data_IF_724365046115
#
_entry.id   IF_724365046115
#
_cell.length_a   1.000
_cell.length_b   1.000
_cell.length_c   1.000
_cell.angle_alpha   90.00
_cell.angle_beta   90.00
_cell.angle_gamma   90.00
#
_symmetry.space_group_name_H-M   'P 1'
#
loop_
_entity.id
_entity.type
_entity.pdbx_description
1 polymer ?
#
# COMPACT_ATOMS: atom_id res chain seq x y z
N UNK A 1 -23.39 16.63 -10.67
CA UNK A 1 -22.14 16.08 -10.73
C UNK A 1 -21.51 16.37 -9.40
N UNK A 2 -20.94 15.88 -8.48
CA UNK A 2 -19.93 15.87 -7.44
C UNK A 2 -18.76 16.83 -7.82
N UNK A 3 -18.67 18.26 -7.00
CA UNK A 3 -18.41 19.15 -7.04
C UNK A 3 -16.60 18.56 -7.22
N UNK A 4 -16.03 18.84 -8.18
CA UNK A 4 -14.34 18.69 -8.23
C UNK A 4 -13.98 18.91 -7.15
N UNK A 5 -12.92 18.14 -6.47
CA UNK A 5 -12.04 17.88 -5.05
C UNK A 5 -11.13 19.39 -5.47
N UNK A 6 -10.84 20.10 -4.20
CA UNK A 6 -10.37 21.43 -4.10
C UNK A 6 -8.60 20.58 -3.95
N UNK A 7 -7.22 20.93 -4.26
CA UNK A 7 -5.85 20.44 -4.35
C UNK A 7 -5.70 20.44 -2.86
N UNK A 8 -6.30 20.80 -1.59
CA UNK A 8 -6.03 20.31 -0.22
C UNK A 8 -6.74 19.39 0.27
N UNK A 9 -8.34 18.53 -0.71
CA UNK A 9 -9.04 17.65 -0.35
C UNK A 9 -8.20 16.57 -1.27
N UNK A 10 -7.62 16.58 -2.47
CA UNK A 10 -7.01 15.63 -3.30
C UNK A 10 -5.77 14.91 -2.68
N UNK A 11 -5.20 15.95 -2.26
CA UNK A 11 -3.59 15.48 -1.10
C UNK A 11 -4.04 14.86 -0.07
N UNK A 12 -5.42 15.24 0.53
CA UNK A 12 -5.84 14.15 1.95
C UNK A 12 -6.04 12.97 1.17
N UNK A 13 -6.83 12.78 0.37
CA UNK A 13 -7.24 11.59 -0.29
C UNK A 13 -6.26 10.95 -0.90
N UNK A 14 -4.80 11.57 -0.95
CA UNK A 14 -3.38 10.77 -1.71
C UNK A 14 -3.08 10.36 -0.51
N UNK A 15 -3.03 11.18 0.70
CA UNK A 15 -2.28 10.64 2.04
C UNK A 15 -2.67 9.72 3.16
N UNK A 16 -4.05 10.16 3.35
CA UNK A 16 -4.57 9.66 4.48
C UNK A 16 -5.81 8.62 4.32
N UNK A 17 -6.42 8.83 3.57
CA UNK A 17 -7.31 7.44 3.60
C UNK A 17 -6.34 6.04 2.84
N UNK A 18 -5.25 6.02 1.89
CA UNK A 18 -4.68 4.87 1.60
C UNK A 18 -3.72 4.09 2.83
N UNK A 19 -4.08 4.84 4.15
CA UNK A 19 -3.05 4.41 5.40
C UNK A 19 -3.71 3.44 5.80
N UNK A 20 -5.17 2.82 5.51
CA UNK A 20 -6.32 2.18 5.47
C UNK A 20 -6.17 1.50 4.32
N UNK A 21 -5.35 1.24 3.09
CA UNK A 21 -5.34 0.19 2.56
C UNK A 21 -4.96 -0.99 2.67
N UNK A 22 -4.53 -1.39 4.10
CA UNK A 22 -4.13 -2.72 4.23
C UNK A 22 -5.10 -4.11 4.44
N UNK A 23 -4.47 -5.00 4.07
CA UNK A 23 -5.35 -6.84 4.08
C UNK A 23 -5.26 -6.44 5.74
N UNK A 24 -6.71 -7.35 6.08
CA UNK A 24 -6.65 -7.48 7.54
C UNK A 24 -6.18 -8.79 7.85
N UNK A 25 -5.03 -9.42 7.75
CA UNK A 25 -4.29 -10.37 7.96
C UNK A 25 -4.79 -10.23 9.76
N UNK A 26 -4.56 -12.09 9.46
CA UNK A 26 -4.78 -12.41 11.18
C UNK A 26 -3.92 -12.02 12.21
N UNK A 27 -2.24 -11.88 11.55
CA UNK A 27 -1.22 -11.24 12.66
C UNK A 27 -1.56 -9.90 12.51
N UNK A 28 -2.24 -9.22 11.88
CA UNK A 28 -2.35 -7.74 11.33
C UNK A 28 -2.27 -6.94 13.16
N UNK A 29 -1.26 -6.05 12.89
CA UNK A 29 -0.81 -5.52 14.43
C UNK A 29 -1.12 -3.84 13.74
N UNK A 30 -2.77 -2.68 13.86
CA UNK A 30 -2.55 -1.50 13.91
C UNK A 30 -2.58 -0.46 14.65
N UNK A 31 -1.40 -0.09 15.30
CA UNK A 31 -1.21 0.94 16.12
C UNK A 31 -1.87 2.50 15.80
N UNK A 32 -2.77 2.76 16.56
CA UNK A 32 -3.24 4.53 15.90
C UNK A 32 -3.77 4.96 17.45
N UNK A 33 -3.07 6.34 17.14
CA UNK A 33 -2.86 7.18 18.35
C UNK A 33 -3.10 8.33 17.50
N UNK A 34 -2.73 9.60 18.12
CA UNK A 34 -2.85 11.53 18.09
C UNK A 34 -1.38 10.85 17.52
N UNK A 35 -1.62 12.24 15.75
CA UNK A 35 -0.38 11.89 15.02
C UNK A 35 0.09 11.06 14.75
N UNK A 36 -0.43 9.52 14.83
CA UNK A 36 0.20 8.50 14.97
C UNK A 36 -0.21 7.27 13.75
N UNK A 37 0.34 6.40 12.61
CA UNK A 37 -0.69 5.68 12.20
C UNK A 37 0.80 4.33 11.93
N UNK A 38 0.54 3.36 12.60
CA UNK A 38 1.64 1.94 12.23
C UNK A 38 0.98 0.77 12.17
N UNK A 39 1.77 0.20 11.53
CA UNK A 39 1.28 -1.28 10.75
C UNK A 39 2.36 -2.34 10.74
N UNK A 40 2.15 -3.18 11.70
CA UNK A 40 2.84 -4.70 11.84
C UNK A 40 2.58 -5.61 11.15
N UNK A 41 3.32 -6.49 10.52
CA UNK A 41 2.49 -7.46 9.97
C UNK A 41 2.93 -8.62 10.19
N UNK A 42 3.70 -9.53 10.90
CA UNK A 42 4.94 -10.57 11.20
C UNK A 42 5.12 -11.71 10.54
N UNK A 43 4.03 -11.98 9.62
CA UNK A 43 3.99 -13.09 8.58
C UNK A 43 4.24 -12.48 7.53
N UNK A 44 5.01 -11.07 7.28
CA UNK A 44 5.34 -10.60 6.34
C UNK A 44 6.90 -9.82 6.63
N UNK A 45 7.87 -10.62 6.66
CA UNK A 45 9.37 -10.11 6.99
C UNK A 45 10.20 -9.17 6.63
N UNK A 46 9.64 -9.57 5.37
CA UNK A 46 10.36 -8.49 4.31
C UNK A 46 9.38 -7.59 3.58
N UNK A 47 9.33 -5.92 3.02
CA UNK A 47 8.85 -5.36 1.99
C UNK A 47 7.84 -4.53 2.85
N UNK A 48 6.74 -4.60 2.04
CA UNK A 48 6.05 -2.89 2.05
C UNK A 48 4.37 -3.34 3.06
N UNK A 49 4.97 -4.70 3.53
CA UNK A 49 3.44 -4.90 4.86
C UNK A 49 3.95 -4.04 6.42
N UNK A 50 4.96 -3.69 6.32
CA UNK A 50 5.33 -3.37 7.94
C UNK A 50 5.51 -1.73 7.48
N UNK A 51 4.92 -0.76 8.34
CA UNK A 51 5.03 0.65 8.04
C UNK A 51 4.77 1.72 9.06
N UNK A 52 5.57 2.52 9.47
CA UNK A 52 4.93 4.10 9.76
C UNK A 52 4.41 5.08 8.72
N UNK A 53 3.68 4.87 8.76
CA UNK A 53 2.42 5.70 7.40
C UNK A 53 1.99 6.75 7.87
N UNK A 54 2.42 7.57 9.33
CA UNK A 54 1.93 8.39 9.78
C UNK A 54 2.84 8.48 10.96
N UNK A 55 3.54 9.75 10.86
CA UNK A 55 4.27 10.50 12.28
C UNK A 55 4.59 12.11 12.31
N UNK A 56 3.35 12.82 13.46
CA UNK A 56 3.26 14.03 13.93
C UNK A 56 3.99 13.74 15.20
N UNK A 57 5.17 13.89 15.47
CA UNK A 57 5.71 13.57 16.62
C UNK A 57 6.21 15.00 17.27
N UNK A 58 5.94 15.18 18.72
CA UNK A 58 6.69 15.88 19.68
C UNK A 58 7.83 16.23 19.63
N UNK A 59 8.36 17.57 18.84
CA UNK A 59 10.44 17.95 18.24
C UNK A 59 10.92 17.67 20.04
N UNK A 60 11.03 17.16 21.11
CA UNK A 60 11.43 16.95 22.29
C UNK A 60 11.49 15.70 22.57
N UNK A 61 10.25 14.88 22.36
CA UNK A 61 10.24 13.17 22.25
C UNK A 61 10.57 12.23 20.86
N UNK A 62 10.47 13.12 19.63
CA UNK A 62 10.62 12.55 18.41
C UNK A 62 11.79 11.63 18.33
N UNK A 63 13.22 12.18 19.15
CA UNK A 63 14.09 10.87 18.72
C UNK A 63 14.06 9.57 19.73
N UNK A 64 13.82 10.20 20.63
CA UNK A 64 13.58 8.95 21.76
C UNK A 64 12.14 7.73 20.99
N UNK A 65 11.03 8.50 20.46
CA UNK A 65 9.92 7.73 19.72
C UNK A 65 10.50 6.52 18.58
N UNK A 66 11.46 7.50 17.79
CA UNK A 66 12.05 7.03 16.62
C UNK A 66 13.06 5.95 17.15
N UNK A 67 13.91 6.17 18.13
CA UNK A 67 14.53 4.95 18.55
C UNK A 67 14.17 3.87 18.87
N UNK A 68 13.02 4.30 19.64
CA UNK A 68 12.04 2.81 20.37
C UNK A 68 11.61 2.13 18.86
N UNK A 69 10.53 2.67 18.27
CA UNK A 69 10.30 2.27 17.08
C UNK A 69 11.05 1.28 16.37
N UNK A 70 12.21 2.16 15.68
CA UNK A 70 13.46 1.43 14.94
C UNK A 70 13.68 -0.34 15.93
N UNK A 71 14.16 -0.32 17.26
CA UNK A 71 14.54 -1.29 18.10
C UNK A 71 13.14 -1.75 17.62
N UNK A 72 11.88 -1.73 17.99
CA UNK A 72 10.56 -2.85 17.91
C UNK A 72 10.61 -3.14 16.64
N UNK A 73 11.33 -2.79 15.31
CA UNK A 73 11.10 -3.63 14.00
C UNK A 73 12.22 -4.71 14.06
N UNK A 74 13.21 -4.78 14.55
CA UNK A 74 14.50 -4.63 14.65
C UNK A 74 14.50 -6.10 15.39
N UNK A 75 13.95 -6.24 16.59
CA UNK A 75 13.67 -6.95 17.63
C UNK A 75 12.76 -8.30 16.90
N UNK A 76 11.79 -8.07 15.73
CA UNK A 76 10.81 -8.76 15.45
C UNK A 76 11.16 -9.37 14.17
N UNK A 77 12.64 -8.70 14.10
CA UNK A 77 13.14 -9.36 12.62
C UNK A 77 12.66 -8.14 11.03
N UNK A 78 11.76 -7.55 11.33
CA UNK A 78 10.97 -7.18 10.04
C UNK A 78 11.31 -5.91 9.96
N UNK A 79 11.27 -6.06 8.02
CA UNK A 79 11.93 -5.04 7.44
C UNK A 79 10.59 -3.77 7.46
N UNK A 80 10.94 -2.71 7.04
CA UNK A 80 9.93 -1.45 7.10
C UNK A 80 9.79 -0.44 6.69
N UNK A 81 9.06 0.44 6.00
CA UNK A 81 9.11 1.77 5.70
C UNK A 81 8.76 2.92 6.84
N UNK A 82 9.08 4.07 6.58
CA UNK A 82 8.54 5.14 7.62
C UNK A 82 8.39 6.28 6.34
N UNK A 83 7.05 6.40 6.26
CA UNK A 83 6.32 7.44 5.38
C UNK A 83 6.47 8.97 5.94
N UNK A 84 7.25 9.86 5.45
CA UNK A 84 7.18 11.05 5.54
C UNK A 84 6.69 11.82 4.43
N UNK A 85 6.03 12.55 5.21
CA UNK A 85 5.21 13.58 3.72
C UNK A 85 4.37 14.72 4.56
N UNK A 86 4.42 16.27 3.64
CA UNK A 86 3.77 17.12 4.62
C UNK A 86 3.03 17.42 5.47
N UNK A 87 2.18 15.97 6.15
CA UNK A 87 1.78 16.16 7.49
C UNK A 87 2.26 15.69 8.52
N UNK A 88 3.54 15.45 8.29
CA UNK A 88 4.76 14.99 9.27
C UNK A 88 4.95 16.01 10.35
N UNK A 89 5.66 15.55 11.25
CA UNK A 89 6.01 16.06 12.01
C UNK A 89 7.36 15.37 13.10
N UNK A 90 8.58 16.68 13.59
CA UNK A 90 8.84 17.60 13.50
C UNK A 90 9.05 18.47 11.74
N UNK A 91 9.60 18.77 11.51
CA UNK A 91 9.99 19.24 10.05
C UNK A 91 11.19 18.81 9.50
N UNK A 92 12.16 18.37 10.27
CA UNK A 92 13.12 17.81 10.56
C UNK A 92 13.37 16.18 10.31
N UNK A 93 12.33 15.29 10.65
CA UNK A 93 11.84 13.98 10.52
C UNK A 93 12.80 12.92 9.60
N UNK A 94 12.83 13.45 8.47
CA UNK A 94 13.38 12.58 7.85
C UNK A 94 14.44 13.03 8.06
N UNK A 95 15.05 13.89 8.51
CA UNK A 95 17.14 13.97 8.88
C UNK A 95 17.00 13.40 9.74
N UNK A 96 16.24 13.15 10.48
CA UNK A 96 16.61 12.20 12.19
C UNK A 96 16.66 10.71 11.80
N UNK A 97 15.28 10.59 10.88
CA UNK A 97 15.51 8.64 10.41
C UNK A 97 16.64 8.62 9.78
N UNK A 98 17.14 9.65 8.69
CA UNK A 98 18.68 9.32 7.73
C UNK A 98 19.65 9.11 8.94
N UNK A 99 19.93 10.00 9.98
CA UNK A 99 20.70 9.56 10.95
C UNK A 99 21.07 8.52 11.65
N UNK A 100 19.46 7.42 11.72
CA UNK A 100 19.83 6.29 12.19
C UNK A 100 19.74 5.19 11.28
N UNK A 101 20.39 5.28 10.15
CA UNK A 101 20.51 4.07 9.20
C UNK A 101 19.02 3.81 7.86
N UNK A 102 18.08 5.03 8.29
CA UNK A 102 17.11 4.65 7.46
C UNK A 102 17.03 5.70 5.81
N UNK A 103 17.52 4.49 4.37
CA UNK A 103 17.25 5.33 3.55
C UNK A 103 16.63 5.88 2.95
N UNK A 104 16.40 6.96 2.06
CA UNK A 104 15.55 8.05 2.07
C UNK A 104 15.33 7.58 0.47
N UNK A 105 14.17 7.34 -0.06
CA UNK A 105 13.40 7.24 -1.67
C UNK A 105 12.94 8.46 -1.76
N UNK A 106 12.61 9.28 -2.47
CA UNK A 106 11.56 9.92 -3.30
C UNK A 106 10.30 9.33 -3.67
N UNK A 107 9.09 9.99 -3.28
CA UNK A 107 7.84 8.92 -3.98
C UNK A 107 6.87 10.19 -4.33
N UNK A 108 5.68 10.41 -5.13
CA UNK A 108 5.05 10.94 -5.74
C UNK A 108 3.17 10.49 -5.74
N UNK A 109 2.83 10.94 -4.52
CA UNK A 109 1.30 11.28 -4.63
C UNK A 109 1.05 11.67 -5.94
N UNK A 110 -0.34 10.33 -6.91
CA UNK A 110 -0.37 10.92 -8.12
C UNK A 110 -2.15 10.44 -8.13
N UNK A 111 -3.11 11.54 -8.68
CA UNK A 111 -4.32 11.68 -8.56
C UNK A 111 -4.91 12.04 -10.15
N UNK A 112 -5.88 11.46 -10.17
CA UNK A 112 -6.63 11.87 -11.58
C UNK A 112 -8.32 11.38 -11.32
N UNK A 113 -8.85 11.89 -12.30
CA UNK A 113 -10.42 11.80 -12.43
C UNK A 113 -10.10 10.00 -12.77
N UNK A 114 -11.67 9.80 -11.89
CA UNK A 114 -12.31 8.66 -12.25
C UNK A 114 -12.54 8.24 -13.83
N UNK A 115 -13.39 9.34 -14.26
CA UNK A 115 -13.82 9.47 -15.65
C UNK A 115 -12.60 9.42 -16.73
N UNK A 116 -12.21 8.20 -17.31
CA UNK A 116 -11.32 7.84 -18.80
C UNK A 116 -11.70 7.20 -19.79
N UNK A 117 -11.96 7.80 -20.88
CA UNK A 117 -12.29 6.76 -22.35
C UNK A 117 -10.83 6.12 -22.32
N UNK A 118 -10.81 4.96 -22.24
CA UNK A 118 -9.21 4.08 -22.90
C UNK A 118 -9.87 3.36 -24.26
N UNK A 119 -9.04 3.51 -25.46
CA UNK A 119 -9.44 2.88 -26.47
C UNK A 119 -8.79 1.44 -26.07
N UNK A 120 -10.27 0.78 -26.22
CA UNK A 120 -9.45 -1.29 -25.69
C UNK A 120 -8.69 -1.74 -26.94
N UNK A 121 -7.58 -2.29 -26.11
CA UNK A 121 -6.99 -3.24 -27.11
C UNK A 121 -7.14 -4.75 -27.26
N UNK A 122 -7.66 -5.05 -28.76
CA UNK A 122 -8.66 -6.40 -28.78
C UNK A 122 -8.14 -7.85 -28.46
N UNK A 123 -6.52 -7.59 -28.39
CA UNK A 123 -5.36 -8.19 -27.57
C UNK A 123 -5.01 -8.47 -26.19
N UNK A 124 -6.00 -7.27 -25.36
CA UNK A 124 -5.79 -7.20 -24.03
C UNK A 124 -7.33 -7.58 -23.73
N UNK A 125 -7.41 -8.70 -22.64
CA UNK A 125 -8.80 -8.83 -21.58
C UNK A 125 -8.21 -8.53 -20.29
N UNK A 126 -9.22 -7.96 -19.41
CA UNK A 126 -9.21 -7.67 -18.20
C UNK A 126 -10.64 -7.91 -17.39
N UNK A 127 -10.08 -8.78 -16.59
CA UNK A 127 -11.23 -9.74 -15.53
C UNK A 127 -10.71 -9.57 -13.79
N UNK A 128 -12.57 -9.60 -13.63
CA UNK A 128 -12.12 -9.45 -11.86
C UNK A 128 -11.44 -10.55 -11.25
N UNK A 129 -10.89 -10.73 -10.32
CA UNK A 129 -10.09 -11.97 -9.74
C UNK A 129 -11.22 -12.74 -8.96
N UNK A 130 -11.20 -14.25 -9.28
CA UNK A 130 -12.20 -14.73 -8.60
C UNK A 130 -11.20 -15.67 -8.11
N UNK A 131 -12.19 -17.18 -7.46
CA UNK A 131 -11.41 -17.85 -6.86
C UNK A 131 -10.55 -19.17 -7.70
N UNK A 132 -11.39 -18.66 -9.10
CA UNK A 132 -10.57 -19.80 -10.33
C UNK A 132 -9.64 -19.16 -10.88
N UNK A 133 -9.53 -17.58 -10.84
CA UNK A 133 -8.33 -16.96 -11.11
C UNK A 133 -7.22 -16.48 -10.15
N UNK A 134 -7.44 -16.51 -9.22
CA UNK A 134 -6.71 -16.30 -7.99
C UNK A 134 -5.24 -16.85 -8.15
N UNK A 135 -4.74 -17.99 -8.48
CA UNK A 135 -3.39 -18.44 -8.53
C UNK A 135 -2.79 -17.70 -9.81
N UNK A 136 -2.91 -17.52 -10.65
CA UNK A 136 -2.60 -16.50 -12.15
C UNK A 136 -2.58 -15.36 -11.46
N UNK A 137 -3.29 -15.03 -11.15
CA UNK A 137 -3.14 -13.18 -10.39
C UNK A 137 -2.06 -13.16 -9.29
N UNK A 138 -1.71 -14.37 -8.52
CA UNK A 138 -0.71 -14.42 -7.64
C UNK A 138 0.73 -14.49 -8.40
N UNK A 139 0.58 -15.77 -9.40
CA UNK A 139 1.69 -15.99 -10.34
C UNK A 139 2.45 -14.45 -10.47
N UNK A 140 1.76 -13.76 -11.60
CA UNK A 140 1.40 -12.65 -12.10
C UNK A 140 2.23 -11.47 -11.38
N UNK A 141 1.93 -11.30 -9.98
CA UNK A 141 2.13 -10.49 -9.25
C UNK A 141 3.28 -10.70 -8.45
N UNK A 142 3.43 -11.74 -8.21
CA UNK A 142 4.91 -12.37 -7.00
C UNK A 142 6.11 -12.35 -8.44
N UNK A 143 5.90 -12.84 -9.84
CA UNK A 143 6.93 -12.68 -10.65
C UNK A 143 7.05 -11.32 -11.13
N UNK A 144 5.98 -10.08 -11.28
CA UNK A 144 6.51 -9.12 -11.84
C UNK A 144 6.95 -8.05 -10.66
N UNK A 145 6.63 -8.59 -9.07
CA UNK A 145 7.51 -7.39 -8.11
C UNK A 145 8.52 -8.11 -7.09
N UNK A 146 9.04 -9.68 -7.83
CA UNK A 146 10.12 -10.12 -7.60
C UNK A 146 10.19 -10.91 -6.42
N UNK A 147 9.01 -11.59 -5.81
CA UNK A 147 8.23 -11.70 -4.59
C UNK A 147 8.48 -13.09 -4.24
N UNK A 148 8.10 -13.36 -2.92
CA UNK A 148 7.85 -15.19 -2.81
C UNK A 148 6.07 -14.73 -2.71
N UNK A 149 5.31 -15.55 -3.70
CA UNK A 149 3.99 -16.06 -4.01
C UNK A 149 3.55 -16.37 -2.40
N UNK A 150 4.49 -17.65 -1.68
CA UNK A 150 3.22 -18.27 -0.42
C UNK A 150 2.75 -17.09 0.11
N UNK A 151 3.32 -16.17 0.86
CA UNK A 151 2.75 -15.05 1.95
C UNK A 151 1.25 -14.55 1.12
N UNK A 152 1.72 -13.81 0.06
CA UNK A 152 1.20 -13.47 -1.29
C UNK A 152 -0.39 -13.90 -1.28
N UNK A 153 -0.59 -15.42 -1.73
CA UNK A 153 -1.24 -16.45 -1.77
C UNK A 153 -2.30 -16.13 -0.77
N UNK A 154 -2.10 -16.56 0.61
CA UNK A 154 -2.74 -16.46 1.69
C UNK A 154 -3.89 -15.06 1.99
N UNK A 155 -2.67 -14.09 2.15
CA UNK A 155 -2.92 -12.19 1.79
C UNK A 155 -4.08 -12.12 0.59
N UNK A 156 -4.17 -12.72 -0.95
CA UNK A 156 -5.38 -12.76 -1.47
C UNK A 156 -6.20 -13.13 -1.65
N UNK A 157 -6.39 -14.70 -0.87
CA UNK A 157 -7.48 -15.41 -0.26
C UNK A 157 -8.29 -14.50 1.03
N UNK A 158 -7.80 -13.74 1.72
CA UNK A 158 -8.26 -13.03 2.62
C UNK A 158 -8.76 -11.67 1.67
N UNK A 159 -8.53 -10.82 1.22
CA UNK A 159 -8.28 -9.89 0.19
C UNK A 159 -10.51 -10.31 -0.52
N UNK A 160 -9.90 -11.53 -1.63
CA UNK A 160 -11.40 -12.12 -2.11
C UNK A 160 -12.40 -12.98 -1.28
N UNK A 161 -11.98 -12.83 0.06
CA UNK A 161 -13.04 -13.63 1.11
C UNK A 161 -13.87 -12.39 1.75
N UNK A 162 -13.02 -11.30 2.12
CA UNK A 162 -13.67 -10.17 2.64
C UNK A 162 -15.09 -9.62 1.70
N UNK A 163 -16.19 -10.01 2.49
CA UNK A 163 -17.22 -9.57 2.75
C UNK A 163 -17.92 -8.10 2.09
N UNK A 164 -16.92 -7.19 2.70
CA UNK A 164 -16.70 -5.39 2.34
C UNK A 164 -16.66 -5.32 1.21
N UNK A 165 -15.71 -6.51 0.48
CA UNK A 165 -15.10 -6.37 -0.69
C UNK A 165 -14.93 -5.21 -0.97
N UNK A 166 -13.44 -4.56 -0.15
CA UNK A 166 -12.60 -4.02 -0.09
C UNK A 166 -11.68 -3.76 -1.17
N UNK A 167 -11.43 -4.86 -1.35
CA UNK A 167 -9.97 -4.83 -2.17
C UNK A 167 -10.67 -5.34 -3.80
N UNK A 168 -10.81 -4.81 -4.41
CA UNK A 168 -10.75 -5.21 -6.26
C UNK A 168 -9.82 -5.71 -6.68
N UNK A 169 -9.52 -6.90 -6.88
CA UNK A 169 -8.28 -7.06 -7.64
C UNK A 169 -8.76 -7.98 -8.81
N UNK A 170 -7.74 -7.42 -9.84
CA UNK A 170 -7.98 -7.50 -11.49
C UNK A 170 -6.38 -8.22 -12.31
N UNK A 171 -6.64 -9.07 -12.95
CA UNK A 171 -6.16 -10.02 -13.94
C UNK A 171 -6.52 -9.19 -15.11
N UNK A 172 -5.28 -8.70 -16.29
CA UNK A 172 -5.16 -8.38 -17.52
C UNK A 172 -4.39 -9.82 -17.98
N UNK A 173 -5.19 -10.24 -19.46
CA UNK A 173 -4.38 -11.21 -19.95
C UNK A 173 -3.89 -10.34 -21.94
N UNK A 174 -2.66 -10.73 -22.25
CA UNK A 174 -2.44 -10.36 -22.80
C UNK A 174 -2.52 -11.90 -24.56
N UNK A 175 -3.52 -11.84 -25.45
CA UNK A 175 -3.71 -12.89 -26.59
C UNK A 175 -3.78 -14.04 -25.45
N UNK A 176 -4.77 -13.86 -24.17
CA UNK A 176 -5.04 -15.21 -23.04
C UNK A 176 -3.91 -15.64 -21.87
N UNK A 177 -2.65 -14.99 -22.72
CA UNK A 177 -1.73 -15.32 -21.08
C UNK A 177 -1.46 -14.46 -20.37
N UNK A 178 -1.86 -14.56 -18.89
CA UNK A 178 -1.46 -13.84 -17.47
C UNK A 178 -0.61 -13.06 -18.04
N UNK A 179 -0.83 -11.61 -17.98
CA UNK A 179 0.27 -10.80 -18.01
C UNK A 179 0.35 -9.42 -17.39
N UNK A 180 -0.44 -9.52 -16.76
CA UNK A 180 -0.50 -7.94 -16.00
C UNK A 180 -1.64 -8.22 -14.61
N UNK A 181 -1.49 -7.64 -13.39
CA UNK A 181 -2.05 -7.43 -12.24
C UNK A 181 -2.42 -5.83 -12.03
N UNK A 182 -3.54 -5.69 -11.52
CA UNK A 182 -4.23 -4.61 -10.67
C UNK A 182 -4.48 -4.55 -9.29
N UNK A 183 -4.33 -3.96 -8.41
CA UNK A 183 -5.30 -3.89 -7.14
C UNK A 183 -5.95 -2.62 -6.62
N UNK A 184 -6.89 -2.30 -6.31
CA UNK A 184 -7.93 -1.33 -6.11
C UNK A 184 -8.33 -1.44 -4.28
N UNK A 185 -8.64 -0.39 -3.95
CA UNK A 185 -9.45 -0.10 -2.66
C UNK A 185 -10.45 0.89 -2.62
N UNK A 186 -11.54 0.54 -2.73
CA UNK A 186 -12.57 1.83 -2.50
C UNK A 186 -12.40 2.57 -1.48
N UNK A 187 -12.51 3.72 -1.60
CA UNK A 187 -13.12 4.70 -0.20
C UNK A 187 -14.12 5.68 -0.90
N UNK A 188 -14.64 6.37 0.32
CA UNK A 188 -15.79 7.08 0.04
C UNK A 188 -16.10 7.91 -1.36
N UNK A 189 -15.07 8.69 -1.26
CA UNK A 189 -14.53 9.74 -2.14
C UNK A 189 -13.85 9.58 -3.43
N UNK A 190 -12.45 8.00 -2.91
CA UNK A 190 -11.77 8.19 -4.27
C UNK A 190 -11.46 6.71 -4.54
N UNK A 191 -10.62 5.72 -5.12
CA UNK A 191 -10.25 5.10 -5.30
C UNK A 191 -8.41 4.56 -5.24
N UNK A 192 -7.50 4.11 -4.11
CA UNK A 192 -6.63 3.91 -4.33
C UNK A 192 -5.72 2.03 -5.36
N UNK A 193 -4.77 2.85 -5.81
CA UNK A 193 -4.63 1.71 -6.67
C UNK A 193 -3.57 1.12 -6.10
N UNK A 194 -2.84 -0.57 -5.69
CA UNK A 194 -2.00 -0.71 -5.16
C UNK A 194 -1.62 -2.34 -6.15
N UNK A 195 -0.36 -2.60 -5.96
CA UNK A 195 0.11 -3.95 -6.84
C UNK A 195 -0.06 -3.81 -8.45
N UNK A 196 0.08 -3.01 -9.22
CA UNK A 196 -0.16 -2.75 -10.25
C UNK A 196 1.24 -3.12 -10.84
N UNK A 197 1.37 -4.30 -11.45
CA UNK A 197 2.62 -4.54 -12.38
C UNK A 197 2.24 -5.04 -13.72
N UNK A 198 3.01 -5.07 -14.75
CA UNK A 198 2.66 -5.93 -16.28
C UNK A 198 4.36 -6.14 -16.78
N UNK A 199 4.07 -7.62 -16.74
CA UNK A 199 5.28 -9.02 -16.91
C UNK A 199 6.31 -8.34 -18.30
N UNK A 200 7.48 -8.36 -18.36
CA UNK A 200 8.23 -8.10 -19.49
C UNK A 200 7.80 -8.48 -20.94
#
# INVERSE_FOLDING_TARGET
>A
MPAALSAAEILHEVLVPPRRAYVALPDLEVIERDGWHQIITPSFTRGGFNEIAHAALDPADADRVIDQTIADYRARDLRFRWTVGPDSAPPDLGARLAARGLVHHEVIGMARATAWEAAPDPDITVERVEHATLPAFTDVMARGWGTDPGPLDGAHRLMLADPAQRHRLYLARHRGIPAATAGAVAFPRSMYLLGGVVLP
#
